data_IF_769542795642
#
_entry.id   IF_769542795642
#
_cell.length_a   1.000
_cell.length_b   1.000
_cell.length_c   1.000
_cell.angle_alpha   90.00
_cell.angle_beta   90.00
_cell.angle_gamma   90.00
#
_symmetry.space_group_name_H-M   'P 1'
#
loop_
_entity.id
_entity.type
_entity.pdbx_description
1 polymer ?
#
# COMPACT_ATOMS: atom_id res chain seq x y z
N UNK A 1 -45.46 12.39 -13.16
CA UNK A 1 -43.91 12.19 -14.06
C UNK A 1 -42.88 12.02 -13.34
N UNK A 2 -42.72 10.91 -12.22
CA UNK A 2 -41.99 10.56 -12.11
C UNK A 2 -40.72 9.93 -12.54
N UNK A 3 -39.40 10.86 -12.60
CA UNK A 3 -38.20 10.54 -13.30
C UNK A 3 -37.23 9.15 -12.22
N UNK A 4 -37.59 8.45 -12.60
CA UNK A 4 -36.55 7.12 -12.04
C UNK A 4 -35.24 7.13 -12.92
N UNK A 5 -34.10 7.50 -11.82
CA UNK A 5 -32.59 6.98 -11.95
C UNK A 5 -32.20 8.30 -11.64
N UNK A 6 -31.50 8.03 -10.22
CA UNK A 6 -30.33 8.40 -10.11
C UNK A 6 -30.68 8.07 -7.98
N UNK A 7 -30.99 7.10 -7.93
CA UNK A 7 -31.13 6.05 -6.15
C UNK A 7 -30.48 4.68 -6.95
N UNK A 8 -29.38 4.80 -7.24
CA UNK A 8 -28.26 3.67 -7.21
C UNK A 8 -28.12 3.39 -5.52
N UNK A 9 -29.17 1.82 -5.27
CA UNK A 9 -29.05 2.08 -3.51
C UNK A 9 -27.56 1.40 -2.80
N UNK A 10 -27.35 2.66 -1.81
CA UNK A 10 -26.20 2.34 -0.87
C UNK A 10 -25.47 0.95 -0.72
N UNK A 11 -25.38 0.42 -1.19
CA UNK A 11 -25.69 -1.45 -1.24
C UNK A 11 -24.27 -1.95 -1.67
N UNK A 12 -23.00 -0.89 -2.34
CA UNK A 12 -21.87 -1.63 -1.64
C UNK A 12 -21.33 -0.72 -0.52
N UNK A 13 -21.81 -0.16 0.41
CA UNK A 13 -21.12 0.03 1.54
C UNK A 13 -20.90 -1.08 2.65
N UNK A 14 -21.13 -2.43 2.31
CA UNK A 14 -20.68 -3.78 2.87
C UNK A 14 -19.71 -4.59 2.11
N UNK A 15 -18.96 -4.01 1.94
CA UNK A 15 -16.92 -4.80 2.12
C UNK A 15 -16.30 -3.81 2.58
N UNK A 16 -16.78 -3.77 3.55
CA UNK A 16 -15.05 -3.07 4.52
C UNK A 16 -14.63 -4.08 5.69
N UNK A 17 -14.79 -5.12 4.91
CA UNK A 17 -14.15 -6.19 5.52
C UNK A 17 -13.32 -7.11 5.00
N UNK A 18 -12.42 -6.46 4.27
CA UNK A 18 -10.93 -7.04 3.90
C UNK A 18 -10.00 -5.80 3.33
N UNK A 19 -9.58 -4.79 4.37
CA UNK A 19 -8.84 -4.17 4.43
C UNK A 19 -8.25 -3.98 3.29
N UNK A 20 -8.53 -2.84 1.64
CA UNK A 20 -7.01 -2.96 0.69
C UNK A 20 -6.17 -2.35 1.48
N UNK A 21 -5.08 -3.10 2.34
CA UNK A 21 -3.94 -3.35 2.91
C UNK A 21 -2.73 -2.42 1.77
N UNK A 22 -2.16 -1.37 2.51
CA UNK A 22 -1.23 -0.69 1.80
C UNK A 22 -0.26 -1.88 1.40
N UNK A 23 -0.08 -2.95 1.59
CA UNK A 23 0.68 -4.37 1.24
C UNK A 23 0.15 -4.42 0.34
N UNK A 24 -1.43 -4.86 0.06
CA UNK A 24 -1.98 -5.72 -0.85
C UNK A 24 -2.06 -4.77 -2.49
N UNK A 25 -2.09 -3.65 -2.13
CA UNK A 25 -1.85 -2.43 -3.23
C UNK A 25 -0.92 -2.52 -3.99
N UNK A 26 0.48 -2.41 -3.05
CA UNK A 26 1.63 -2.28 -3.45
C UNK A 26 2.35 -3.98 -4.26
N UNK A 27 1.66 -4.61 -3.71
CA UNK A 27 1.81 -6.08 -4.29
C UNK A 27 1.47 -6.49 -5.47
N UNK A 28 0.32 -5.79 -6.02
CA UNK A 28 -0.49 -6.05 -7.05
C UNK A 28 0.02 -5.01 -7.96
N UNK A 29 0.31 -3.57 -7.83
CA UNK A 29 1.66 -3.30 -8.51
C UNK A 29 2.71 -3.38 -9.00
N UNK A 30 3.29 -4.62 -8.24
CA UNK A 30 4.68 -5.15 -8.95
C UNK A 30 4.06 -6.14 -9.36
N UNK A 31 2.60 -6.68 -9.33
CA UNK A 31 2.74 -8.21 -10.30
C UNK A 31 2.52 -7.53 -11.60
N UNK A 32 1.41 -6.89 -11.71
CA UNK A 32 0.91 -6.03 -12.70
C UNK A 32 2.52 -5.11 -13.49
N UNK A 33 3.21 -4.47 -13.08
CA UNK A 33 4.49 -4.11 -13.40
C UNK A 33 5.34 -5.20 -13.62
N UNK A 34 5.70 -6.59 -13.47
CA UNK A 34 6.13 -7.34 -13.67
C UNK A 34 7.01 -7.13 -12.95
N UNK A 35 7.07 -6.32 -12.12
CA UNK A 35 8.49 -6.58 -10.75
C UNK A 35 8.55 -7.78 -9.75
N UNK A 36 9.54 -7.52 -9.09
CA UNK A 36 10.11 -8.72 -7.62
C UNK A 36 9.18 -8.03 -6.81
N UNK A 37 8.36 -9.12 -6.44
CA UNK A 37 7.54 -9.06 -5.25
C UNK A 37 8.18 -8.54 -4.00
N UNK A 38 7.10 -6.88 -3.31
CA UNK A 38 7.99 -6.31 -2.30
C UNK A 38 8.75 -7.22 -0.87
N UNK A 39 9.77 -6.73 -0.38
CA UNK A 39 10.71 -7.56 0.74
C UNK A 39 10.32 -6.71 1.78
N UNK A 40 9.32 -7.18 2.83
CA UNK A 40 8.86 -6.61 3.74
C UNK A 40 9.44 -6.91 5.17
N UNK A 41 10.36 -6.31 5.79
CA UNK A 41 11.49 -6.86 6.59
C UNK A 41 11.18 -5.74 7.79
N UNK A 42 10.53 -6.46 9.13
CA UNK A 42 10.12 -5.74 10.30
C UNK A 42 11.41 -6.03 11.14
N UNK A 43 11.68 -4.56 11.88
CA UNK A 43 12.53 -4.91 12.87
C UNK A 43 12.04 -4.12 14.34
N UNK A 44 12.29 -4.90 15.44
CA UNK A 44 11.90 -3.41 16.29
C UNK A 44 12.82 -2.47 16.83
N UNK A 45 12.38 -1.58 17.70
CA UNK A 45 13.33 -0.19 17.60
C UNK A 45 12.91 0.53 18.85
N UNK A 46 13.83 0.94 19.39
CA UNK A 46 13.35 1.77 20.44
C UNK A 46 11.85 3.07 20.57
N UNK A 47 11.00 1.77 21.52
CA UNK A 47 9.84 2.44 21.74
C UNK A 47 8.98 1.94 20.76
N UNK A 48 9.19 1.25 19.59
CA UNK A 48 8.21 0.32 18.78
C UNK A 48 8.82 -0.27 18.08
N UNK A 49 7.96 -0.94 16.97
CA UNK A 49 8.10 -1.13 15.93
C UNK A 49 8.39 -0.64 14.16
N UNK A 50 9.10 -0.83 13.31
CA UNK A 50 9.64 -0.73 12.21
C UNK A 50 10.08 -0.92 10.74
N UNK A 51 9.42 -0.97 10.54
CA UNK A 51 9.08 -2.12 8.93
C UNK A 51 10.06 -1.11 7.70
N UNK A 52 10.88 -2.37 7.05
CA UNK A 52 11.59 -1.76 5.84
C UNK A 52 10.47 -2.87 4.82
N UNK A 53 10.56 -1.39 3.90
CA UNK A 53 9.95 -2.24 2.02
C UNK A 53 10.77 -2.17 1.43
N UNK A 54 10.91 -2.76 0.82
CA UNK A 54 12.17 -3.03 -0.67
C UNK A 54 11.25 -3.36 -2.07
N UNK A 55 11.14 -2.64 -2.71
CA UNK A 55 10.39 -3.20 -4.09
C UNK A 55 11.48 -2.92 -4.97
N UNK A 56 12.23 -3.87 -5.73
CA UNK A 56 13.12 -4.25 -7.72
C UNK A 56 12.18 -4.19 -8.33
N UNK A 57 12.41 -3.06 -9.25
CA UNK A 57 11.52 -3.17 -11.07
C UNK A 57 12.80 -3.75 -11.03
N UNK A 58 12.38 -3.44 -12.90
CA UNK A 58 13.84 -3.89 -13.63
C UNK A 58 15.19 -3.26 -13.85
N UNK A 59 14.73 -1.83 -13.58
CA UNK A 59 15.58 -1.11 -13.56
C UNK A 59 15.63 -0.06 -12.71
N UNK A 60 14.90 0.00 -11.46
CA UNK A 60 14.85 0.48 -10.28
C UNK A 60 14.91 -0.22 -9.20
N UNK A 61 15.32 0.70 -7.98
CA UNK A 61 15.02 -0.38 -6.51
C UNK A 61 14.67 1.09 -6.02
N UNK A 62 13.11 0.72 -5.08
CA UNK A 62 12.57 1.85 -4.16
C UNK A 62 12.58 1.12 -2.89
N UNK A 63 13.20 1.84 -1.96
CA UNK A 63 13.03 0.91 -0.77
C UNK A 63 12.40 2.48 0.10
N UNK A 64 11.59 2.24 1.29
CA UNK A 64 11.58 3.28 2.08
C UNK A 64 11.16 1.98 3.49
N UNK A 65 11.43 3.29 4.59
CA UNK A 65 11.16 2.52 5.92
C UNK A 65 10.11 3.28 6.54
N UNK A 66 8.62 2.89 7.15
CA UNK A 66 7.81 3.04 8.07
C UNK A 66 8.39 3.64 8.85
N UNK A 67 7.09 4.58 9.14
CA UNK A 67 6.76 5.28 10.76
C UNK A 67 7.04 4.01 11.42
N UNK A 68 7.42 4.75 12.92
CA UNK A 68 8.04 4.09 13.98
C UNK A 68 6.18 3.64 14.60
N UNK A 69 5.87 2.44 14.60
CA UNK A 69 4.21 2.32 14.89
C UNK A 69 4.46 1.48 16.33
N UNK A 70 3.43 1.28 17.39
CA UNK A 70 3.16 0.47 17.95
C UNK A 70 2.81 -1.12 18.16
N UNK A 71 2.60 -1.33 16.67
CA UNK A 71 2.06 -2.72 16.21
C UNK A 71 2.87 -2.95 14.86
N UNK A 72 3.81 -4.27 14.39
CA UNK A 72 4.34 -4.62 13.19
C UNK A 72 3.43 -4.53 12.09
N UNK A 73 1.67 -4.55 12.19
CA UNK A 73 0.99 -4.42 11.24
C UNK A 73 1.29 -3.01 10.89
N UNK A 74 0.82 -1.93 11.75
CA UNK A 74 1.13 -0.69 10.87
C UNK A 74 2.06 -0.14 10.88
N UNK A 75 3.22 -0.57 11.21
CA UNK A 75 4.48 -0.34 10.81
C UNK A 75 4.35 -0.85 9.35
N UNK A 76 4.31 -2.06 8.76
CA UNK A 76 4.46 -2.51 7.50
C UNK A 76 3.42 -2.10 6.76
N UNK A 77 2.04 -1.17 7.10
CA UNK A 77 0.80 -0.73 6.17
C UNK A 77 1.78 0.93 6.25
N UNK A 78 2.49 1.43 6.90
CA UNK A 78 3.23 2.57 6.63
C UNK A 78 4.52 2.34 6.12
N UNK A 79 5.26 1.47 6.16
CA UNK A 79 6.34 1.48 4.90
C UNK A 79 5.64 1.02 3.60
N UNK A 80 4.86 0.46 3.39
CA UNK A 80 3.96 0.29 2.14
C UNK A 80 3.42 1.72 1.04
N UNK A 81 2.82 2.54 2.18
CA UNK A 81 2.13 3.51 1.88
C UNK A 81 3.39 4.71 1.67
N UNK A 82 4.43 4.43 2.09
CA UNK A 82 5.77 5.08 1.51
C UNK A 82 6.08 4.75 0.62
N UNK A 83 6.37 3.07 0.37
CA UNK A 83 6.97 3.10 -1.08
C UNK A 83 6.11 3.62 -2.50
N UNK A 84 4.56 3.01 -2.28
CA UNK A 84 3.75 3.66 -2.95
C UNK A 84 3.43 5.47 -3.49
N UNK A 85 3.69 5.69 -2.68
CA UNK A 85 3.84 7.30 -2.53
C UNK A 85 5.18 7.84 -3.40
N UNK A 86 6.14 6.94 -3.03
CA UNK A 86 7.70 7.12 -4.12
C UNK A 86 7.28 6.68 -5.17
N UNK A 87 7.07 5.64 -5.53
CA UNK A 87 6.30 4.90 -6.82
C UNK A 87 5.41 5.62 -7.47
N UNK A 88 4.08 6.31 -7.25
CA UNK A 88 3.24 7.25 -7.40
C UNK A 88 4.65 8.67 -7.80
N UNK A 89 5.42 9.19 -7.17
CA UNK A 89 6.18 10.48 -7.59
C UNK A 89 6.75 9.78 -8.57
N UNK A 90 7.58 8.73 -8.58
CA UNK A 90 7.99 8.71 -9.42
C UNK A 90 7.82 7.91 -11.22
N UNK A 91 6.84 8.04 -11.19
CA UNK A 91 5.01 7.45 -12.21
C UNK A 91 4.65 9.42 -12.59
N UNK A 92 4.27 10.22 -11.41
CA UNK A 92 4.73 11.55 -11.97
C UNK A 92 5.25 12.82 -12.57
N UNK A 93 6.94 12.25 -12.68
CA UNK A 93 7.42 13.33 -13.03
C UNK A 93 7.88 12.76 -14.70
N UNK A 94 6.66 12.44 -15.47
CA UNK A 94 6.82 12.13 -16.75
C UNK A 94 6.54 13.89 -17.64
#
# INVERSE_FOLDING_TARGET
MTSFLCLLPQVLFNVKHVSQSNIVELDGACYDNNWILPTYRVSPSDGGFQADVTVKGMEFECSSVGGLCSNPREARESAAAQVLAKLRSMAGQA
#
